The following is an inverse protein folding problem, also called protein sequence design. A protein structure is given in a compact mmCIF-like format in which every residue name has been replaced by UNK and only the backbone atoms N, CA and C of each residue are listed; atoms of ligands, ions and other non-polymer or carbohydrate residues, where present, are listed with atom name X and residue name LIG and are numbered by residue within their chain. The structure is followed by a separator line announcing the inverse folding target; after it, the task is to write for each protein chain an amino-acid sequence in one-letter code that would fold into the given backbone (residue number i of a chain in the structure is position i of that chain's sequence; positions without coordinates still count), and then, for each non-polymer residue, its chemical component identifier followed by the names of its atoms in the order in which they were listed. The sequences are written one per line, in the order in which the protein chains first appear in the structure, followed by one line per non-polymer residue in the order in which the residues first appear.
data_IF_672737537996
#
_entry.id   IF_672737537996
#
_cell.length_a   1.000
_cell.length_b   1.000
_cell.length_c   1.000
_cell.angle_alpha   90.00
_cell.angle_beta   90.00
_cell.angle_gamma   90.00
#
_symmetry.space_group_name_H-M   'P 1'
#
loop_
_entity.id
_entity.type
_entity.pdbx_description
1 polymer ?
#
# COMPACT_ATOMS: atom_id res chain seq x y z
N UNK A 1 9.70 -22.85 -4.19
CA UNK A 1 10.88 -22.61 -2.96
C UNK A 1 9.91 -22.78 -1.86
N UNK A 2 10.13 -23.21 -0.99
CA UNK A 2 9.34 -22.95 0.35
C UNK A 2 10.04 -21.71 1.24
N UNK A 3 8.51 -21.07 2.11
CA UNK A 3 9.29 -19.56 2.33
C UNK A 3 9.35 -20.34 4.47
N UNK A 4 10.12 -20.17 4.83
CA UNK A 4 10.41 -20.46 5.97
C UNK A 4 9.43 -19.92 6.85
N UNK A 5 9.34 -20.76 7.86
CA UNK A 5 8.60 -20.31 8.69
C UNK A 5 8.70 -18.79 10.02
N UNK A 6 9.86 -18.63 9.87
CA UNK A 6 10.56 -17.12 10.20
C UNK A 6 9.78 -16.05 9.38
N UNK A 7 10.28 -16.23 8.20
CA UNK A 7 10.21 -15.80 6.83
C UNK A 7 8.09 -15.45 6.99
N UNK A 8 7.46 -16.29 7.00
CA UNK A 8 6.07 -16.09 6.89
C UNK A 8 5.88 -15.19 8.11
N UNK A 9 6.16 -15.68 8.99
CA UNK A 9 5.66 -14.67 10.77
C UNK A 9 6.06 -13.14 10.46
N UNK A 10 7.14 -13.55 9.71
CA UNK A 10 7.46 -11.32 9.46
C UNK A 10 7.04 -11.03 8.22
N UNK A 11 6.33 -11.61 7.21
CA UNK A 11 5.62 -11.48 6.03
C UNK A 11 4.10 -10.83 7.06
N UNK A 12 3.49 -11.92 7.63
CA UNK A 12 2.03 -11.50 7.78
C UNK A 12 2.42 -10.44 8.78
N UNK A 13 3.51 -10.11 9.77
CA UNK A 13 3.85 -9.04 10.85
C UNK A 13 3.71 -7.45 9.83
N UNK A 14 4.57 -7.41 8.99
CA UNK A 14 4.72 -6.67 7.99
C UNK A 14 3.60 -5.93 7.42
N UNK A 15 2.64 -7.08 6.65
CA UNK A 15 1.37 -7.45 6.12
C UNK A 15 0.04 -6.66 6.69
N UNK A 16 0.02 -7.32 8.18
CA UNK A 16 -0.78 -6.60 9.04
C UNK A 16 -0.28 -5.09 9.50
N UNK A 17 0.61 -4.79 9.57
CA UNK A 17 0.76 -3.02 10.02
C UNK A 17 0.70 -2.32 8.72
N UNK A 18 0.72 -2.91 7.76
CA UNK A 18 0.65 -2.41 6.24
C UNK A 18 -0.95 -2.01 6.21
N UNK A 19 -1.76 -3.25 6.22
CA UNK A 19 -3.36 -3.04 6.16
C UNK A 19 -4.05 -1.94 6.83
N UNK A 20 -3.10 -2.27 8.39
CA UNK A 20 -3.73 -1.46 9.60
C UNK A 20 -3.68 0.35 8.86
N UNK A 21 -2.40 0.52 8.33
CA UNK A 21 -2.16 1.83 8.10
C UNK A 21 -3.03 2.20 6.56
N UNK A 22 -3.03 1.29 5.95
CA UNK A 22 -3.90 2.05 4.62
C UNK A 22 -5.53 2.01 5.23
N UNK A 23 -5.78 1.30 5.79
CA UNK A 23 -7.17 0.81 6.34
C UNK A 23 -7.72 2.28 7.36
N UNK A 24 -6.63 2.53 8.27
CA UNK A 24 -6.58 4.02 8.91
C UNK A 24 -6.21 5.11 8.24
N UNK A 25 -5.75 5.25 6.65
CA UNK A 25 -5.57 5.92 5.64
C UNK A 25 -7.25 6.79 4.95
N UNK A 26 -7.03 5.20 4.72
CA UNK A 26 -8.50 5.38 4.14
C UNK A 26 -9.74 5.66 4.70
N UNK A 27 -9.54 5.37 6.59
CA UNK A 27 -10.76 5.89 6.45
C UNK A 27 -11.05 7.21 7.03
N UNK A 28 -9.68 8.27 7.27
CA UNK A 28 -9.32 9.34 7.35
C UNK A 28 -9.98 10.10 6.21
N UNK A 29 -9.71 9.45 4.97
CA UNK A 29 -9.79 10.09 3.67
C UNK A 29 -11.65 10.03 3.34
N UNK A 30 -12.16 8.90 3.90
CA UNK A 30 -13.69 8.87 3.88
C UNK A 30 -14.34 9.62 4.78
N UNK A 31 -13.79 9.59 5.75
CA UNK A 31 -15.17 10.23 7.10
C UNK A 31 -14.19 11.63 8.16
N UNK A 32 -13.08 11.90 7.60
CA UNK A 32 -12.06 12.37 8.90
C UNK A 32 -11.50 13.57 8.48
N UNK A 33 -10.71 13.25 7.31
CA UNK A 33 -9.77 14.49 6.96
C UNK A 33 -10.17 14.75 5.58
N UNK A 34 -10.93 15.63 4.99
CA UNK A 34 -11.76 16.09 3.88
C UNK A 34 -10.27 17.01 3.22
N UNK A 35 -9.69 17.76 4.02
CA UNK A 35 -9.21 19.47 3.88
C UNK A 35 -7.79 18.25 2.88
N UNK A 36 -7.49 17.46 3.73
CA UNK A 36 -6.07 16.68 2.98
C UNK A 36 -6.40 17.05 1.46
N UNK A 37 -7.25 15.79 0.98
CA UNK A 37 -7.72 15.73 0.03
C UNK A 37 -7.81 16.98 -1.16
N UNK A 38 -8.62 17.96 -0.62
CA UNK A 38 -8.85 19.35 -1.10
C UNK A 38 -7.08 20.44 -1.23
N UNK A 39 -6.39 20.06 -0.24
CA UNK A 39 -5.21 20.59 -0.27
C UNK A 39 -4.41 20.11 -1.97
N UNK A 40 -4.61 18.58 -1.71
CA UNK A 40 -4.11 17.77 -3.03
C UNK A 40 -5.03 18.02 -4.29
N UNK A 41 -5.82 18.45 -4.34
CA UNK A 41 -6.71 19.14 -5.11
C UNK A 41 -7.71 17.48 -5.40
N UNK A 42 -7.82 16.49 -4.63
CA UNK A 42 -8.14 15.44 -4.86
C UNK A 42 -9.89 15.10 -4.37
N UNK A 43 -10.75 16.16 -3.54
CA UNK A 43 -11.48 16.48 -2.17
C UNK A 43 -12.71 15.52 -3.58
N UNK A 44 -13.26 16.02 -4.62
CA UNK A 44 -14.11 14.93 -5.28
C UNK A 44 -13.54 13.41 -6.04
N UNK A 45 -12.50 12.78 -5.69
CA UNK A 45 -11.95 11.92 -5.90
C UNK A 45 -11.90 10.88 -4.46
N UNK A 46 -12.27 11.28 -3.21
CA UNK A 46 -11.78 11.04 -2.07
C UNK A 46 -12.56 9.86 -1.77
N UNK A 47 -13.73 9.43 -2.05
CA UNK A 47 -14.44 8.27 -1.96
C UNK A 47 -13.84 7.09 -2.64
N UNK A 48 -13.37 7.28 -4.23
CA UNK A 48 -12.86 6.21 -5.15
C UNK A 48 -11.88 5.79 -4.64
N UNK A 49 -10.68 7.03 -3.87
CA UNK A 49 -9.02 6.74 -3.86
C UNK A 49 -9.64 5.79 -2.55
N UNK A 50 -10.32 6.27 -1.50
CA UNK A 50 -10.57 5.51 -0.24
C UNK A 50 -10.89 3.93 -0.33
N UNK A 51 -11.74 4.18 -1.11
CA UNK A 51 -12.23 2.71 -1.56
C UNK A 51 -11.21 1.56 -2.11
N UNK A 52 -10.82 2.11 -2.89
CA UNK A 52 -9.72 0.90 -3.54
C UNK A 52 -8.75 1.51 -2.82
N UNK A 53 -7.90 2.01 -1.75
CA UNK A 53 -7.25 1.55 -1.32
C UNK A 53 -7.47 0.53 0.04
N UNK A 54 -8.86 0.57 0.31
CA UNK A 54 -8.84 -0.81 1.03
C UNK A 54 -9.01 -1.89 0.71
N UNK A 55 -9.77 -1.72 -0.85
CA UNK A 55 -9.92 -3.33 -1.48
C UNK A 55 -8.21 -3.85 -1.81
N UNK A 56 -7.30 -2.61 -2.07
CA UNK A 56 -6.01 -2.78 -2.76
C UNK A 56 -5.50 -3.40 -1.71
N UNK A 57 -5.28 -2.82 -0.20
CA UNK A 57 -4.86 -3.34 1.32
C UNK A 57 -5.38 -4.84 1.58
N UNK A 58 -6.46 -5.17 1.49
CA UNK A 58 -7.51 -6.53 1.65
C UNK A 58 -6.47 -7.69 0.72
N UNK A 59 -6.28 -7.15 -0.66
CA UNK A 59 -6.17 -7.92 -1.34
C UNK A 59 -4.66 -8.43 -1.57
N UNK A 60 -4.30 -7.47 -0.61
CA UNK A 60 -2.70 -7.36 -0.05
C UNK A 60 -1.99 -8.52 0.74
N UNK A 61 -2.79 -8.39 2.05
CA UNK A 61 -3.15 -8.91 3.19
C UNK A 61 -3.41 -10.90 3.33
N UNK A 62 -3.88 -10.93 2.02
CA UNK A 62 -3.99 -12.19 1.84
C UNK A 62 -2.91 -12.99 1.10
N UNK A 63 -2.23 -13.61 1.50
CA UNK A 63 -1.62 -14.55 0.42
C UNK A 63 -2.02 -15.02 -0.98
N UNK A 64 -3.35 -15.49 -0.98
CA UNK A 64 -3.65 -15.79 -2.54
C UNK A 64 -3.97 -14.72 -3.33
N UNK A 65 -4.18 -13.73 -3.23
CA UNK A 65 -4.20 -12.20 -3.67
C UNK A 65 -3.51 -11.22 -3.51
N UNK A 66 -2.16 -12.00 -2.59
CA UNK A 66 -0.88 -10.88 -2.61
C UNK A 66 -0.33 -10.25 -3.51
N UNK A 67 -0.29 -11.01 -5.10
CA UNK A 67 0.11 -10.50 -6.05
C UNK A 67 -0.41 -9.24 -6.63
N UNK A 68 -1.66 -9.60 -6.95
CA UNK A 68 -3.03 -8.48 -7.34
C UNK A 68 -2.76 -7.02 -6.56
N UNK A 69 -2.96 -7.20 -5.07
CA UNK A 69 -2.65 -6.02 -3.53
C UNK A 69 -0.97 -5.31 -4.44
N UNK A 70 -0.25 -6.18 -4.66
CA UNK A 70 0.91 -5.60 -4.57
C UNK A 70 1.00 -4.40 -5.74
N UNK A 71 0.51 -5.10 -6.86
CA UNK A 71 0.41 -4.50 -8.00
C UNK A 71 -0.59 -2.92 -7.69
N UNK A 72 -1.97 -3.20 -6.96
CA UNK A 72 -2.87 -1.49 -7.01
C UNK A 72 -2.17 -0.94 -5.84
N UNK A 73 -1.49 -1.75 -5.19
CA UNK A 73 -0.67 -0.93 -3.90
C UNK A 73 0.76 -0.12 -4.75
N UNK A 74 0.80 -0.70 -5.28
CA UNK A 74 2.36 0.17 -6.21
C UNK A 74 1.80 0.90 -6.66
N UNK A 75 0.98 1.06 -7.93
CA UNK A 75 0.65 2.06 -8.44
C UNK A 75 -0.16 3.13 -7.62
N UNK A 76 -1.10 2.70 -6.69
CA UNK A 76 -1.34 3.72 -5.50
C UNK A 76 -0.24 4.54 -5.41
N UNK A 77 1.17 3.81 -4.12
CA UNK A 77 2.19 4.83 -3.88
C UNK A 77 2.73 5.40 -4.74
N UNK A 78 2.87 4.82 -6.37
CA UNK A 78 3.38 5.70 -7.32
C UNK A 78 2.97 7.10 -7.20
N UNK A 79 1.88 6.94 -7.64
CA UNK A 79 0.92 8.45 -7.39
C UNK A 79 0.87 8.84 -6.26
N UNK A 80 1.01 8.75 -5.05
CA UNK A 80 1.01 9.24 -3.88
C UNK A 80 2.05 10.01 -3.62
N UNK A 81 3.53 9.23 -4.36
CA UNK A 81 4.88 9.63 -4.58
C UNK A 81 4.81 11.17 -5.48
N UNK A 82 3.93 11.06 -6.62
CA UNK A 82 4.20 12.05 -7.52
C UNK A 82 3.14 13.20 -6.55
N UNK A 83 2.36 13.01 -5.99
CA UNK A 83 1.36 13.75 -5.27
C UNK A 83 2.28 14.90 -4.68
N UNK A 84 2.70 14.39 -3.47
CA UNK A 84 3.34 14.47 -2.77
C UNK A 84 4.87 15.52 -2.85
N UNK A 85 5.50 15.00 -4.19
CA UNK A 85 6.59 15.81 -4.95
C UNK A 85 5.58 17.12 -5.11
N UNK A 86 4.62 17.31 -6.13
CA UNK A 86 3.82 18.21 -7.05
C UNK A 86 3.51 19.24 -5.95
N UNK A 87 3.40 19.00 -4.82
CA UNK A 87 2.32 19.25 -3.78
C UNK A 87 3.87 19.84 -2.93
N UNK A 88 5.27 20.15 -2.98
CA UNK A 88 6.16 20.35 -1.87
C UNK A 88 5.62 19.32 -0.68
N UNK A 89 5.32 18.41 -0.60
CA UNK A 89 5.67 17.46 0.37
C UNK A 89 6.65 16.66 0.67
N UNK A 90 7.07 16.18 1.94
CA UNK A 90 8.19 15.01 1.71
C UNK A 90 7.81 13.79 0.93
N UNK A 91 8.54 12.67 -0.08
CA UNK A 91 8.11 11.48 -0.36
C UNK A 91 8.86 10.84 0.61
N UNK A 92 9.49 10.87 1.59
CA UNK A 92 10.09 9.68 2.78
C UNK A 92 8.87 8.72 2.94
N UNK A 93 8.04 9.14 3.70
CA UNK A 93 6.92 8.11 3.86
C UNK A 93 6.53 6.91 3.06
N UNK A 94 5.95 7.67 1.83
CA UNK A 94 5.46 6.85 0.66
C UNK A 94 6.77 5.87 0.03
N UNK A 95 7.55 6.45 0.03
CA UNK A 95 8.54 6.35 -0.34
C UNK A 95 8.56 4.76 0.51
N UNK A 96 8.76 4.99 1.97
CA UNK A 96 9.10 3.83 2.67
C UNK A 96 8.10 2.30 2.48
N UNK A 97 7.10 3.12 2.46
CA UNK A 97 5.54 2.21 2.60
C UNK A 97 5.99 1.26 1.55
N UNK A 98 6.17 2.17 0.23
CA UNK A 98 6.07 1.29 -0.90
C UNK A 98 7.43 0.18 -1.15
N UNK A 99 8.57 0.24 -0.33
CA UNK A 99 9.57 -0.58 -0.15
C UNK A 99 8.97 -1.78 0.94
N UNK A 100 8.23 -1.39 1.63
CA UNK A 100 7.57 -2.83 2.63
C UNK A 100 7.16 -3.09 1.60
N UNK A 101 6.23 -2.81 0.71
CA UNK A 101 4.86 -3.75 0.42
C UNK A 101 5.57 -4.37 -0.68
N UNK A 102 7.19 -4.49 -1.21
CA UNK A 102 8.13 -5.15 -2.08
C UNK A 102 8.49 -6.34 -1.35
N UNK A 103 9.24 -6.00 0.19
CA UNK A 103 9.53 -6.77 0.83
C UNK A 103 8.34 -8.18 0.88
N UNK A 104 7.45 -7.64 1.55
CA UNK A 104 6.24 -8.61 2.03
C UNK A 104 6.31 -9.51 0.29
N UNK A 105 5.86 -8.59 -0.74
CA UNK A 105 5.53 -9.85 -1.56
C UNK A 105 6.81 -10.41 -2.30
N UNK A 106 8.11 -10.34 -2.17
CA UNK A 106 8.80 -11.10 -2.35
C UNK A 106 9.23 -12.30 -1.05
N UNK A 107 8.71 -12.06 0.18
CA UNK A 107 8.84 -12.98 1.28
C UNK A 107 7.17 -14.07 0.77
N UNK A 108 6.31 -13.99 0.53
CA UNK A 108 5.20 -14.38 0.29
C UNK A 108 5.43 -15.17 -1.58
N UNK A 109 6.11 -14.57 -2.13
CA UNK A 109 6.03 -15.11 -3.76
C UNK A 109 7.32 -14.97 -4.28
N UNK A 110 8.39 -15.71 -3.53
CA UNK A 110 9.58 -15.64 -4.14
C UNK A 110 10.30 -15.79 -5.02
N UNK A 111 9.11 -16.63 -6.44
CA UNK A 111 9.56 -16.89 -7.93
C UNK A 111 9.90 -15.01 -8.34
N UNK A 112 9.26 -14.31 -7.64
CA UNK A 112 9.44 -12.60 -8.29
C UNK A 112 10.80 -12.35 -8.09
N UNK A 113 11.54 -13.15 -7.23
CA UNK A 113 13.28 -12.24 -7.47
C UNK A 113 13.95 -13.45 -8.76
N UNK A 114 13.23 -14.14 -9.47
CA UNK A 114 13.39 -15.03 -10.61
C UNK A 114 13.41 -14.20 -11.99
N UNK A 115 14.47 -14.20 -12.46
CA UNK A 115 14.25 -12.53 -13.89
C UNK A 115 14.68 -13.69 -15.24
N UNK A 116 13.56 -14.30 -15.77
CA UNK A 116 13.45 -15.67 -16.25
C UNK A 116 12.63 -15.12 -17.89
#
# INVERSE_FOLDING_TARGET
MKISKTSNIVSWVIAGLLTALFLFSASGKLFLHPEQMDQMKLGDWRTIIGVGEITSALLFLFPKTNKFGTLLLSSYMGGAIILHMTNGLSIGMPSFVLILIWVVAFLRNPELLKLK
#
